data_IF_949222659244
#
_entry.id   IF_949222659244
#
_cell.length_a   1.000
_cell.length_b   1.000
_cell.length_c   1.000
_cell.angle_alpha   90.00
_cell.angle_beta   90.00
_cell.angle_gamma   90.00
#
_symmetry.space_group_name_H-M   'P 1'
#
loop_
_entity.id
_entity.type
_entity.pdbx_description
1 polymer ?
#
# COMPACT_ATOMS: atom_id res chain seq x y z
N UNK A 1 2.17 -16.04 6.14
CA UNK A 1 1.51 -16.21 4.70
C UNK A 1 1.68 -14.47 3.84
N UNK A 2 2.74 -14.84 2.72
CA UNK A 2 2.90 -13.18 2.57
C UNK A 2 2.23 -12.62 1.52
N UNK A 3 1.97 -11.07 1.87
CA UNK A 3 1.56 -10.58 0.51
C UNK A 3 2.09 -10.44 -0.50
N UNK A 4 1.65 -10.45 -1.86
CA UNK A 4 2.25 -10.98 -3.03
C UNK A 4 2.59 -8.73 -3.61
N UNK A 5 3.55 -9.23 -3.81
CA UNK A 5 4.26 -7.29 -4.08
C UNK A 5 4.77 -7.69 -5.53
N UNK A 6 4.42 -6.71 -6.15
CA UNK A 6 4.40 -6.52 -8.09
C UNK A 6 5.03 -5.62 -9.00
N UNK A 7 5.55 -5.01 -9.56
CA UNK A 7 5.70 -4.02 -10.16
C UNK A 7 7.31 -3.21 -9.61
N UNK A 8 7.23 -2.23 -9.10
CA UNK A 8 8.92 -1.68 -9.08
C UNK A 8 9.35 -1.95 -7.38
N UNK A 9 8.47 -2.68 -6.81
CA UNK A 9 8.49 -3.07 -5.31
C UNK A 9 10.13 -2.85 -4.83
N UNK A 10 10.96 -3.76 -5.73
CA UNK A 10 12.39 -4.00 -5.01
C UNK A 10 12.79 -2.48 -4.56
N UNK A 11 12.46 -1.25 -5.02
CA UNK A 11 12.86 0.41 -4.64
C UNK A 11 12.00 0.31 -2.75
N UNK A 12 11.27 -0.37 -2.65
CA UNK A 12 11.25 -0.39 -0.92
C UNK A 12 11.90 -0.81 -0.30
N UNK A 13 12.85 -0.92 0.87
CA UNK A 13 13.01 -0.94 2.06
C UNK A 13 12.41 -2.51 2.42
N UNK A 14 12.78 -3.57 2.69
CA UNK A 14 12.21 -4.67 3.22
C UNK A 14 11.54 -4.85 4.77
N UNK A 15 12.10 -3.27 5.50
CA UNK A 15 11.14 -3.29 6.70
C UNK A 15 9.62 -2.41 6.50
N UNK A 16 9.69 -1.52 5.02
CA UNK A 16 8.23 -1.73 4.91
C UNK A 16 7.15 -2.62 4.17
N UNK A 17 7.66 -3.38 3.77
CA UNK A 17 7.01 -4.36 3.61
C UNK A 17 6.27 -5.24 4.61
N UNK A 18 7.52 -5.71 5.64
CA UNK A 18 6.87 -6.06 6.93
C UNK A 18 6.22 -5.23 7.76
N UNK A 19 6.35 -4.23 7.37
CA UNK A 19 5.34 -2.67 8.68
C UNK A 19 4.03 -2.90 8.05
N UNK A 20 4.35 -2.97 6.69
CA UNK A 20 2.69 -3.65 5.99
C UNK A 20 2.01 -4.73 6.01
N UNK A 21 2.44 -5.72 6.82
CA UNK A 21 2.11 -6.80 6.80
C UNK A 21 1.76 -7.38 8.05
N UNK A 22 2.34 -6.63 8.75
CA UNK A 22 1.97 -6.30 10.48
C UNK A 22 0.49 -5.48 10.78
N UNK A 23 0.56 -4.37 9.81
CA UNK A 23 -0.66 -3.87 9.83
C UNK A 23 -1.90 -4.67 9.01
N UNK A 24 -1.65 -5.61 8.08
CA UNK A 24 -2.81 -6.40 7.83
C UNK A 24 -3.48 -7.24 8.56
N UNK A 25 -2.32 -7.73 9.27
CA UNK A 25 -2.48 -8.57 10.73
C UNK A 25 -3.47 -8.06 11.64
N UNK A 26 -2.69 -7.03 11.98
CA UNK A 26 -3.38 -6.66 12.88
C UNK A 26 -4.87 -5.90 13.12
N UNK A 27 -5.19 -5.69 11.78
CA UNK A 27 -6.34 -5.15 11.39
C UNK A 27 -7.36 -6.81 11.33
N UNK A 28 -6.77 -7.69 11.33
CA UNK A 28 -7.61 -8.80 11.51
C UNK A 28 -7.74 -10.04 10.28
N UNK A 29 -7.18 -9.42 8.96
CA UNK A 29 -7.20 -9.59 7.74
C UNK A 29 -5.97 -10.87 7.31
N UNK A 30 -6.07 -11.71 6.44
CA UNK A 30 -4.78 -12.16 5.61
C UNK A 30 -4.11 -11.85 5.17
N UNK A 31 -2.33 -11.34 5.12
CA UNK A 31 -1.62 -11.05 4.27
C UNK A 31 -1.65 -11.68 2.66
N UNK A 32 -2.20 -12.66 2.75
CA UNK A 32 -2.16 -13.71 1.51
C UNK A 32 -3.04 -13.07 0.70
N UNK A 33 -4.02 -12.31 0.88
CA UNK A 33 -5.44 -11.76 0.36
C UNK A 33 -5.04 -10.45 -0.14
N UNK A 34 -3.81 -9.69 -0.10
CA UNK A 34 -3.23 -8.77 -0.79
C UNK A 34 -2.33 -8.81 -1.65
N UNK A 35 -2.59 -8.11 -2.74
CA UNK A 35 -1.53 -7.70 -3.79
C UNK A 35 -1.19 -6.20 -3.83
N UNK A 36 0.22 -5.90 -3.70
CA UNK A 36 0.54 -4.60 -3.84
C UNK A 36 1.75 -4.13 -4.51
N UNK A 37 0.86 -3.53 -5.99
CA UNK A 37 2.14 -2.93 -7.15
C UNK A 37 2.29 -1.82 -6.50
N UNK A 38 3.73 -1.92 -6.71
CA UNK A 38 4.45 -0.49 -6.38
C UNK A 38 4.81 0.30 -8.67
N UNK A 39 4.32 1.47 -8.54
CA UNK A 39 4.67 2.42 -10.17
C UNK A 39 5.26 3.47 -9.67
N UNK A 40 6.60 3.06 -9.95
CA UNK A 40 7.06 4.28 -10.30
C UNK A 40 6.44 6.03 -10.82
N UNK A 41 6.48 7.18 -10.41
CA UNK A 41 5.53 8.04 -10.80
C UNK A 41 6.88 8.71 -11.76
N UNK A 42 7.06 8.89 -13.15
CA UNK A 42 7.98 9.65 -13.73
C UNK A 42 8.40 11.38 -12.82
N UNK A 43 9.52 10.88 -12.46
CA UNK A 43 10.48 12.35 -12.20
C UNK A 43 9.95 13.38 -13.33
N UNK A 44 9.78 14.29 -12.34
CA UNK A 44 9.61 15.66 -14.10
C UNK A 44 11.15 15.54 -14.08
N UNK A 45 11.20 15.31 -15.81
CA UNK A 45 12.88 15.51 -16.44
C UNK A 45 13.30 16.70 -16.05
N UNK A 46 14.80 17.04 -15.49
CA UNK A 46 14.94 18.50 -15.36
C UNK A 46 15.53 18.41 -13.70
N UNK A 47 14.93 17.91 -12.62
CA UNK A 47 15.17 17.64 -10.99
C UNK A 47 16.46 17.54 -10.94
N UNK A 48 17.70 17.87 -11.05
CA UNK A 48 18.48 17.58 -10.38
C UNK A 48 19.10 16.82 -9.14
N UNK A 49 19.00 15.23 -8.69
CA UNK A 49 19.68 14.81 -7.62
C UNK A 49 19.18 14.92 -6.35
N UNK A 50 18.00 15.38 -5.89
CA UNK A 50 17.76 15.43 -4.33
C UNK A 50 16.09 15.40 -4.25
N UNK A 51 15.15 15.23 -5.70
CA UNK A 51 13.74 14.97 -5.39
C UNK A 51 13.85 13.51 -4.40
N UNK A 52 12.97 13.23 -3.54
CA UNK A 52 11.83 11.79 -3.35
C UNK A 52 11.76 11.53 -4.49
N UNK A 53 12.14 10.18 -4.24
CA UNK A 53 11.48 8.78 -5.20
C UNK A 53 9.79 9.13 -4.99
N UNK A 54 8.96 9.49 -5.80
CA UNK A 54 8.02 9.22 -6.16
C UNK A 54 7.48 7.90 -6.76
N UNK A 55 6.40 7.46 -6.35
CA UNK A 55 5.54 6.22 -6.71
C UNK A 55 4.45 6.03 -6.01
N UNK A 56 3.53 5.57 -7.00
CA UNK A 56 2.69 4.98 -6.91
C UNK A 56 1.98 3.71 -5.95
N UNK A 57 1.32 3.08 -4.96
CA UNK A 57 1.38 2.17 -4.05
C UNK A 57 -0.75 1.23 -5.03
N UNK A 58 -0.54 0.67 -5.37
CA UNK A 58 -2.04 0.15 -5.60
C UNK A 58 -1.69 -1.11 -4.86
N UNK A 59 -3.14 -1.09 -3.58
CA UNK A 59 -3.24 -2.46 -2.18
C UNK A 59 -4.79 -3.09 -3.09
N UNK A 60 -4.68 -4.08 -3.79
CA UNK A 60 -6.17 -5.02 -4.31
C UNK A 60 -6.17 -5.94 -3.01
N UNK A 61 -7.32 -5.62 -2.47
CA UNK A 61 -7.29 -6.85 -1.57
C UNK A 61 -8.18 -7.94 -2.20
N UNK A 62 -8.34 -9.58 -2.31
CA UNK A 62 -8.44 -10.57 -3.02
C UNK A 62 -9.39 -10.99 -2.45
N UNK A 63 -10.53 -10.29 -1.36
CA UNK A 63 -11.65 -10.95 -0.50
C UNK A 63 -12.62 -10.62 -1.10
N UNK A 64 -13.81 -11.93 -1.94
CA UNK A 64 -15.27 -11.54 -1.73
C UNK A 64 -15.09 -12.03 -3.51
N UNK A 65 -16.02 -11.02 -4.29
CA UNK A 65 -16.39 -11.79 -6.10
C UNK A 65 -16.21 -10.40 -6.45
N UNK A 66 -15.39 -9.47 -5.66
CA UNK A 66 -15.35 -7.81 -6.69
C UNK A 66 -13.82 -7.20 -5.81
N UNK A 67 -12.82 -7.43 -6.26
CA UNK A 67 -11.49 -7.15 -5.69
C UNK A 67 -11.49 -5.61 -5.68
N UNK A 68 -11.23 -5.18 -4.38
CA UNK A 68 -11.28 -3.33 -4.02
C UNK A 68 -9.95 -2.94 -4.18
N UNK A 69 -9.67 -2.25 -5.15
CA UNK A 69 -8.43 -1.71 -5.30
C UNK A 69 -8.19 -0.29 -4.70
N UNK A 70 -7.44 0.32 -3.99
CA UNK A 70 -6.68 1.47 -3.14
C UNK A 70 -5.62 1.72 -3.82
N UNK A 71 -5.61 3.15 -4.15
CA UNK A 71 -4.64 3.40 -4.99
C UNK A 71 -3.46 4.24 -3.59
N UNK A 72 -2.79 4.74 -3.04
CA UNK A 72 -2.10 5.72 -2.12
C UNK A 72 -0.83 6.31 -3.07
N UNK A 73 -0.41 7.35 -2.43
CA UNK A 73 1.22 8.01 -2.94
C UNK A 73 1.83 7.27 -1.74
N UNK A 74 3.27 7.09 -2.39
CA UNK A 74 3.94 6.39 -1.79
C UNK A 74 4.79 7.49 -1.27
N UNK A 75 5.43 8.22 -1.89
CA UNK A 75 6.59 9.48 -2.34
C UNK A 75 7.14 9.79 -1.08
N UNK A 76 7.57 11.04 -0.31
CA UNK A 76 8.59 11.58 0.57
C UNK A 76 8.28 11.01 1.81
N UNK A 77 7.88 9.68 2.44
CA UNK A 77 7.56 9.48 3.73
C UNK A 77 7.14 8.52 3.50
N UNK A 78 7.07 7.35 4.35
CA UNK A 78 7.13 6.32 4.92
C UNK A 78 5.30 6.26 5.18
N UNK A 79 4.19 6.98 5.12
CA UNK A 79 3.14 7.46 5.57
C UNK A 79 1.77 6.45 4.98
N UNK A 80 2.18 5.98 3.27
CA UNK A 80 1.14 5.21 2.75
C UNK A 80 0.86 4.06 3.56
N UNK A 81 1.63 3.18 4.52
CA UNK A 81 1.42 2.12 4.96
C UNK A 81 0.17 2.56 6.58
N UNK A 82 0.65 3.84 7.33
CA UNK A 82 -0.45 4.53 8.34
C UNK A 82 -1.54 4.94 7.34
N UNK A 83 -2.00 5.48 6.24
CA UNK A 83 -3.14 5.98 5.80
C UNK A 83 -3.68 4.68 5.22
N UNK A 84 -2.62 3.08 5.10
CA UNK A 84 -3.94 2.13 4.86
C UNK A 84 -4.21 2.14 5.90
N UNK A 85 -3.66 1.48 6.82
CA UNK A 85 -4.43 1.18 8.20
C UNK A 85 -5.35 2.10 8.90
N UNK A 86 -5.12 3.33 8.73
CA UNK A 86 -6.35 4.33 9.01
C UNK A 86 -7.56 4.46 7.71
N UNK A 87 -7.09 3.96 6.46
CA UNK A 87 -8.73 3.93 5.56
C UNK A 87 -9.02 2.68 6.00
N UNK A 88 -8.45 1.60 6.06
CA UNK A 88 -9.12 0.50 6.90
C UNK A 88 -9.93 0.47 7.72
N UNK A 89 -9.17 0.72 8.59
CA UNK A 89 -10.14 1.32 10.08
C UNK A 89 -11.25 2.03 10.42
N UNK A 90 -11.38 2.72 9.14
CA UNK A 90 -12.42 4.24 9.07
C UNK A 90 -13.96 3.39 8.04
N UNK A 91 -13.35 2.31 6.99
CA UNK A 91 -14.00 1.22 6.41
C UNK A 91 -14.94 0.30 7.55
N UNK A 92 -14.07 -0.32 8.29
CA UNK A 92 -14.75 -1.26 9.16
C UNK A 92 -15.89 -0.77 10.39
N UNK A 93 -15.87 0.76 10.25
CA UNK A 93 -16.72 1.51 11.25
C UNK A 93 -17.55 1.86 10.04
N UNK A 94 -17.87 2.42 8.93
CA UNK A 94 -18.43 2.78 7.92
C UNK A 94 -19.75 1.67 8.22
N UNK A 95 -18.98 0.66 7.63
CA UNK A 95 -20.17 -0.46 7.73
C UNK A 95 -21.00 -1.23 9.03
N UNK A 96 -20.84 -0.41 10.01
CA UNK A 96 -21.88 -0.41 11.10
C UNK A 96 -22.86 0.35 11.12
N UNK A 97 -23.34 0.67 10.22
CA UNK A 97 -24.34 1.89 9.95
C UNK A 97 -25.61 1.30 8.75
N UNK A 98 -25.67 -0.14 8.76
CA UNK A 98 -27.17 -0.32 8.15
C UNK A 98 -27.66 -1.41 8.74
#
# INVERSE_FOLDING_TARGET
>A
MRVEWQGDHKMLDESVKQDFEREVERLGHDPSQYIVVIRREPGVAGSDRLLPLRYKVHITRLVGSDPETLTLSGGDGKAWVAQFAKDATNRARGSSRQ
#
